data_IF_648388396454
#
_entry.id   IF_648388396454
#
_cell.length_a   1.000
_cell.length_b   1.000
_cell.length_c   1.000
_cell.angle_alpha   90.00
_cell.angle_beta   90.00
_cell.angle_gamma   90.00
#
_symmetry.space_group_name_H-M   'P 1'
#
loop_
_entity.id
_entity.type
_entity.pdbx_description
1 polymer ?
#
# COMPACT_ATOMS: atom_id res chain seq x y z
N UNK A 1 -28.02 -1.82 21.90
CA UNK A 1 -28.25 -0.81 21.35
C UNK A 1 -26.93 -1.14 19.75
N UNK A 2 -27.89 -1.94 18.73
CA UNK A 2 -26.94 -2.31 17.92
C UNK A 2 -26.05 -1.26 17.56
N UNK A 3 -24.99 -1.20 16.88
CA UNK A 3 -23.53 -0.32 16.28
C UNK A 3 -24.45 -0.34 14.84
N UNK A 4 -24.25 0.74 14.04
CA UNK A 4 -24.62 0.76 13.17
C UNK A 4 -23.64 0.45 12.15
N UNK A 5 -24.00 -0.68 11.23
CA UNK A 5 -23.25 -1.59 10.63
C UNK A 5 -22.70 -0.49 9.54
N UNK A 6 -21.38 0.20 9.71
CA UNK A 6 -20.65 0.67 8.70
C UNK A 6 -20.54 0.27 7.26
N UNK A 7 -21.42 0.40 5.83
CA UNK A 7 -21.18 0.24 5.20
C UNK A 7 -20.11 0.43 4.10
N UNK A 8 -18.83 -0.56 4.33
CA UNK A 8 -17.60 -0.45 3.41
C UNK A 8 -17.75 -1.23 2.21
N UNK A 9 -17.72 -0.53 1.19
CA UNK A 9 -17.94 -0.68 -0.62
C UNK A 9 -16.79 -0.85 -0.68
N UNK A 10 -16.54 -1.85 -1.35
CA UNK A 10 -15.45 -2.22 -1.81
C UNK A 10 -15.09 -2.90 -3.29
N UNK A 11 -14.39 -1.87 -3.82
CA UNK A 11 -13.89 -2.49 -5.39
C UNK A 11 -12.97 -3.38 -5.44
N UNK A 12 -13.12 -4.82 -5.59
CA UNK A 12 -12.38 -5.44 -5.50
C UNK A 12 -12.18 -6.24 -7.26
N UNK A 13 -11.14 -6.10 -7.89
CA UNK A 13 -10.88 -7.37 -8.76
C UNK A 13 -9.64 -8.30 -9.29
N UNK A 14 -9.03 -8.41 -8.18
CA UNK A 14 -7.91 -9.32 -8.16
C UNK A 14 -8.30 -10.35 -7.02
N UNK A 15 -8.07 -11.19 -6.34
CA UNK A 15 -8.09 -12.29 -5.04
C UNK A 15 -9.79 -12.29 -4.96
N UNK A 16 -10.54 -13.55 -4.74
CA UNK A 16 -11.33 -13.87 -4.22
C UNK A 16 -11.16 -13.96 -2.67
N UNK A 17 -11.44 -13.46 -1.51
CA UNK A 17 -10.84 -13.36 0.11
C UNK A 17 -12.18 -14.20 0.36
N UNK A 18 -11.72 -15.06 1.14
CA UNK A 18 -13.09 -15.78 1.71
C UNK A 18 -13.62 -14.99 3.20
N UNK A 19 -14.76 -15.25 4.14
CA UNK A 19 -15.33 -15.27 4.58
C UNK A 19 -14.42 -15.16 5.87
N UNK A 20 -13.99 -13.93 6.71
CA UNK A 20 -12.83 -14.33 7.88
C UNK A 20 -11.26 -13.95 7.49
N UNK A 21 -11.13 -13.56 6.41
CA UNK A 21 -9.85 -12.93 6.10
C UNK A 21 -9.77 -11.10 6.77
N UNK A 22 -8.86 -11.14 6.68
CA UNK A 22 -8.58 -9.88 7.39
C UNK A 22 -7.74 -9.18 6.07
N UNK A 23 -8.15 -7.99 5.65
CA UNK A 23 -7.63 -7.51 4.38
C UNK A 23 -7.63 -5.90 4.54
N UNK A 24 -6.33 -5.48 4.56
CA UNK A 24 -6.13 -3.81 4.30
C UNK A 24 -6.84 -3.55 3.40
N UNK A 25 -6.55 -2.08 3.37
CA UNK A 25 -7.19 -0.96 1.78
C UNK A 25 -6.86 0.54 2.27
N UNK A 26 -6.67 1.03 1.23
CA UNK A 26 -6.82 2.26 1.50
C UNK A 26 -8.30 3.20 1.37
N UNK A 27 -8.59 3.80 2.29
CA UNK A 27 -10.37 4.37 2.44
C UNK A 27 -9.82 6.00 1.42
N UNK A 28 -10.70 5.26 0.49
CA UNK A 28 -10.34 6.83 -0.67
C UNK A 28 -11.50 7.82 -0.88
N UNK A 29 -12.74 7.54 -0.22
CA UNK A 29 -13.99 7.94 -0.45
C UNK A 29 -14.67 7.64 0.76
N UNK A 30 -15.53 8.57 1.53
CA UNK A 30 -16.38 8.34 2.32
C UNK A 30 -17.97 9.57 1.98
N UNK A 31 -18.25 8.85 1.65
CA UNK A 31 -20.27 9.61 1.13
C UNK A 31 -21.01 9.77 2.65
N UNK A 32 -21.66 10.48 2.85
CA UNK A 32 -22.70 10.60 3.63
C UNK A 32 -23.78 10.40 3.38
N UNK A 33 -25.07 9.11 3.72
CA UNK A 33 -25.69 8.77 2.92
C UNK A 33 -27.00 8.67 4.48
N UNK A 34 -28.37 8.78 3.96
CA UNK A 34 -29.54 8.96 4.86
C UNK A 34 -29.33 7.75 5.83
N UNK A 35 -28.65 6.87 5.93
CA UNK A 35 -28.90 5.81 6.85
C UNK A 35 -26.71 5.62 7.33
N UNK A 36 -26.27 6.74 7.26
CA UNK A 36 -25.03 6.73 8.10
C UNK A 36 -23.64 6.76 6.53
N UNK A 37 -22.89 7.19 7.10
CA UNK A 37 -21.72 7.13 5.87
C UNK A 37 -21.20 6.11 5.19
N UNK A 38 -21.03 5.45 4.20
CA UNK A 38 -20.98 4.71 3.46
C UNK A 38 -19.25 4.83 3.07
N UNK A 39 -18.40 3.91 3.34
CA UNK A 39 -16.90 3.92 3.43
C UNK A 39 -16.40 3.18 2.07
N UNK A 40 -15.69 4.02 1.14
CA UNK A 40 -15.04 3.08 -0.07
C UNK A 40 -13.75 3.11 0.36
N UNK A 41 -13.11 1.75 -0.34
CA UNK A 41 -11.93 1.33 0.33
C UNK A 41 -11.73 0.35 -1.03
N UNK A 42 -10.15 0.43 -1.34
CA UNK A 42 -9.26 0.29 -2.66
C UNK A 42 -8.20 -0.74 -2.05
N UNK A 43 -8.09 -1.33 -2.65
CA UNK A 43 -6.58 -2.58 -3.13
C UNK A 43 -5.49 -1.71 -4.10
N UNK A 44 -7.10 -1.42 -5.33
CA UNK A 44 -6.42 -1.51 -6.78
C UNK A 44 -5.38 -0.16 -6.87
N UNK A 45 -5.16 0.62 -6.06
CA UNK A 45 -5.07 2.09 -6.41
C UNK A 45 -3.69 2.12 -5.74
N UNK A 46 -2.43 3.01 -6.77
CA UNK A 46 -1.04 3.20 -6.23
C UNK A 46 -1.14 3.37 -4.79
N UNK A 47 -1.84 4.17 -4.19
CA UNK A 47 -1.78 5.08 -2.91
C UNK A 47 -1.72 3.73 -2.03
N UNK A 48 -2.20 2.46 -2.38
CA UNK A 48 -2.18 1.44 -1.15
C UNK A 48 -0.77 0.89 -1.04
N UNK A 49 0.08 1.01 -2.43
CA UNK A 49 1.51 0.32 -2.31
C UNK A 49 2.41 1.58 -1.31
N UNK A 50 1.91 2.83 -1.75
CA UNK A 50 3.02 3.61 -1.45
C UNK A 50 2.46 3.97 0.57
N UNK A 51 1.48 3.34 0.96
CA UNK A 51 1.01 3.30 2.58
C UNK A 51 1.74 2.40 2.99
N UNK A 52 1.58 0.88 2.20
CA UNK A 52 2.35 -0.52 2.43
C UNK A 52 3.72 0.33 2.95
N UNK A 53 4.65 0.14 1.96
CA UNK A 53 6.14 0.95 2.04
C UNK A 53 5.95 1.87 3.08
N UNK A 54 5.52 2.75 3.52
CA UNK A 54 5.68 4.09 4.52
C UNK A 54 5.52 2.40 6.13
N UNK A 55 4.58 1.78 5.99
CA UNK A 55 4.74 0.98 7.22
C UNK A 55 5.56 0.10 6.97
N UNK A 56 6.13 -0.38 5.81
CA UNK A 56 7.42 -1.19 6.32
C UNK A 56 8.74 -0.87 6.25
N UNK A 57 8.55 0.63 6.08
CA UNK A 57 10.05 0.76 5.71
C UNK A 57 9.62 2.05 6.43
N UNK A 58 10.53 1.41 8.08
CA UNK A 58 10.96 2.98 9.03
C UNK A 58 11.53 3.97 8.07
N UNK A 59 12.22 3.89 7.31
CA UNK A 59 13.29 5.64 6.67
C UNK A 59 12.21 6.22 5.77
N UNK A 60 10.99 5.81 5.47
CA UNK A 60 9.97 6.46 4.64
C UNK A 60 8.96 7.22 5.62
N UNK A 61 8.37 6.09 6.86
CA UNK A 61 7.77 6.68 7.28
C UNK A 61 8.28 7.85 8.47
N UNK A 62 9.21 7.71 8.57
CA UNK A 62 9.97 9.08 9.36
C UNK A 62 10.73 9.99 8.66
N UNK A 63 10.51 9.85 6.98
CA UNK A 63 10.89 10.64 5.81
C UNK A 63 11.75 11.06 5.05
N UNK A 64 12.92 10.21 6.02
CA UNK A 64 14.46 10.04 5.31
C UNK A 64 14.41 9.72 4.52
N UNK A 65 13.49 8.91 3.83
CA UNK A 65 12.95 8.51 2.22
C UNK A 65 11.90 8.81 1.78
N UNK A 66 11.83 9.65 0.36
CA UNK A 66 10.53 9.74 0.28
C UNK A 66 10.23 8.80 -1.40
N UNK A 67 9.29 8.27 -1.22
CA UNK A 67 8.24 8.32 -2.76
C UNK A 67 8.16 9.11 -3.90
N UNK A 68 9.06 9.31 -4.70
CA UNK A 68 8.69 10.56 -5.70
C UNK A 68 7.75 10.13 -6.76
N UNK A 69 7.63 8.79 -6.96
CA UNK A 69 6.51 8.68 -7.64
C UNK A 69 6.29 6.52 -7.39
N UNK A 70 5.09 6.41 -8.03
CA UNK A 70 4.50 4.90 -7.96
C UNK A 70 3.44 4.77 -9.25
N UNK A 71 4.12 3.65 -9.81
CA UNK A 71 3.32 2.91 -10.93
C UNK A 71 2.67 1.34 -10.54
N UNK A 72 1.38 1.03 -10.89
CA UNK A 72 1.10 -0.08 -10.32
C UNK A 72 -0.17 -0.45 -11.27
N UNK A 73 0.06 -1.93 -11.63
CA UNK A 73 -0.92 -3.16 -12.51
C UNK A 73 -1.31 -3.10 -11.38
N UNK A 74 -2.57 -3.34 -10.78
CA UNK A 74 -2.42 -4.74 -9.76
C UNK A 74 -3.23 -5.74 -9.83
N UNK A 75 -2.40 -6.57 -9.25
CA UNK A 75 -2.60 -8.20 -9.35
C UNK A 75 -1.07 -8.70 -9.90
N UNK A 76 -0.18 -8.08 -10.33
CA UNK A 76 0.56 -8.31 -11.86
C UNK A 76 1.84 -7.68 -11.59
N UNK A 77 2.20 -6.46 -11.53
CA UNK A 77 3.63 -5.43 -11.25
C UNK A 77 3.02 -4.10 -10.65
N UNK A 78 4.34 -3.82 -9.78
CA UNK A 78 4.29 -2.95 -9.26
C UNK A 78 5.58 -1.62 -9.59
N UNK A 79 5.75 -0.42 -9.24
CA UNK A 79 7.50 -0.03 -9.17
C UNK A 79 6.92 0.85 -8.61
N UNK A 80 8.19 1.89 -7.63
CA UNK A 80 8.12 2.85 -7.25
C UNK A 80 9.46 3.73 -7.31
N UNK A 81 9.69 4.82 -7.04
CA UNK A 81 10.97 5.30 -7.49
C UNK A 81 10.83 6.35 -6.31
N UNK A 82 11.89 5.95 -5.27
CA UNK A 82 12.37 6.68 -4.03
C UNK A 82 13.65 7.53 -4.29
N UNK A 83 13.94 8.42 -3.19
CA UNK A 83 14.87 9.57 -3.15
C UNK A 83 15.22 10.10 -2.07
N UNK A 84 16.45 9.95 -1.51
CA UNK A 84 16.54 10.54 -0.12
C UNK A 84 18.18 11.77 0.08
N UNK A 85 17.90 12.64 0.53
CA UNK A 85 18.59 13.16 0.74
C UNK A 85 19.76 12.99 1.27
N UNK A 86 20.09 12.21 2.14
CA UNK A 86 20.93 11.96 2.54
C UNK A 86 22.03 10.82 2.29
N UNK A 87 23.40 11.48 2.04
CA UNK A 87 23.94 10.33 1.31
C UNK A 87 24.65 9.22 2.15
N UNK A 88 24.56 8.87 3.16
CA UNK A 88 24.52 8.37 3.91
C UNK A 88 23.66 6.66 3.69
N UNK A 89 22.46 7.03 3.17
CA UNK A 89 21.31 5.88 3.52
C UNK A 89 21.08 5.64 1.46
N UNK A 90 21.40 4.28 1.87
CA UNK A 90 20.98 3.80 0.60
C UNK A 90 19.44 3.66 0.32
N UNK A 91 18.26 4.34 -0.71
CA UNK A 91 17.03 4.15 -0.10
C UNK A 91 16.82 2.80 -0.58
N UNK A 92 17.59 2.03 -2.01
CA UNK A 92 16.97 1.37 -2.41
C UNK A 92 16.89 -0.06 -1.56
N UNK A 93 18.28 -0.17 -0.98
CA UNK A 93 18.86 -1.24 0.45
C UNK A 93 17.73 -0.84 1.47
N UNK A 94 17.49 -0.18 1.69
CA UNK A 94 16.06 0.26 2.86
C UNK A 94 15.05 -0.24 2.50
N UNK A 95 14.40 0.07 1.47
CA UNK A 95 13.32 -0.90 0.99
C UNK A 95 13.56 -2.01 0.55
N UNK A 96 13.96 -2.76 0.04
CA UNK A 96 14.41 -3.44 -0.48
C UNK A 96 14.49 -4.99 1.50
N UNK A 97 15.44 -4.60 2.43
CA UNK A 97 15.67 -4.58 3.38
C UNK A 97 16.67 -6.23 3.19
N UNK A 98 16.81 -6.41 4.39
CA UNK A 98 17.74 -7.94 4.76
C UNK A 98 17.28 -9.40 3.07
N UNK A 99 18.05 -9.68 2.94
CA UNK A 99 16.99 -10.21 0.98
C UNK A 99 15.79 -10.27 0.40
N UNK A 100 15.48 -9.05 0.74
CA UNK A 100 14.36 -8.59 0.53
C UNK A 100 12.99 -8.69 1.24
N UNK A 101 13.61 -9.68 2.57
CA UNK A 101 11.94 -9.25 3.07
C UNK A 101 10.95 -8.28 3.26
N UNK A 102 11.44 -6.91 3.41
CA UNK A 102 10.63 -5.51 3.34
C UNK A 102 9.64 -5.70 1.93
N UNK A 103 10.37 -5.56 0.94
CA UNK A 103 9.85 -5.83 -0.46
C UNK A 103 8.85 -7.35 -0.78
N UNK A 104 9.32 -8.37 -0.20
CA UNK A 104 8.36 -9.78 -0.06
C UNK A 104 7.44 -9.59 0.90
N UNK A 105 7.41 -8.65 2.25
CA UNK A 105 6.34 -8.42 2.89
C UNK A 105 4.90 -7.50 2.12
N UNK A 106 5.64 -6.59 1.26
CA UNK A 106 4.68 -5.85 0.46
C UNK A 106 3.93 -6.51 -0.41
N UNK A 107 5.06 -7.28 -1.17
CA UNK A 107 4.41 -8.46 -2.54
C UNK A 107 3.63 -9.08 -2.16
N UNK A 108 3.18 -9.86 -0.23
CA UNK A 108 2.77 -11.23 -0.26
C UNK A 108 1.42 -10.00 0.41
N UNK A 109 1.26 -9.15 1.27
CA UNK A 109 0.25 -8.84 1.19
C UNK A 109 -0.39 -7.92 -0.31
N UNK A 110 -0.38 -7.48 -1.20
CA UNK A 110 -0.98 -7.29 -2.76
C UNK A 110 -0.59 -8.59 -3.21
N UNK A 111 -0.69 -9.37 -2.75
CA UNK A 111 -1.15 -10.66 -3.02
C UNK A 111 -0.14 -11.49 -4.26
N UNK A 112 1.44 -11.04 -4.11
CA UNK A 112 2.48 -11.53 -5.21
C UNK A 112 2.69 -10.53 -6.57
N UNK A 113 2.34 -9.17 -5.97
CA UNK A 113 2.92 -8.48 -7.15
C UNK A 113 4.24 -8.26 -7.44
N UNK A 114 4.75 -8.57 -8.71
CA UNK A 114 6.30 -8.18 -8.86
C UNK A 114 6.54 -6.81 -8.69
N UNK A 115 7.47 -6.07 -7.35
CA UNK A 115 7.88 -5.10 -7.33
C UNK A 115 8.58 -4.74 -7.57
N UNK A 116 9.20 -2.92 -8.02
CA UNK A 116 10.40 -3.27 -9.09
C UNK A 116 10.98 -1.39 -7.99
N UNK A 117 11.84 -1.32 -7.55
CA UNK A 117 12.19 -0.42 -6.89
C UNK A 117 13.72 0.24 -7.48
N UNK A 118 13.39 1.42 -7.55
CA UNK A 118 14.29 2.58 -8.41
C UNK A 118 14.86 3.87 -7.82
N UNK A 119 15.81 3.98 -7.79
CA UNK A 119 16.60 5.03 -7.47
C UNK A 119 16.21 6.32 -8.00
N UNK A 120 15.96 7.25 -7.47
CA UNK A 120 15.68 8.70 -8.04
C UNK A 120 16.68 9.85 -8.11
N UNK A 121 17.71 9.91 -8.67
CA UNK A 121 18.77 10.93 -8.65
C UNK A 121 18.08 12.50 -8.48
#
# INVERSE_FOLDING_TARGET
MPKPLLAVKTCFRVKTSVRGDRIRGVLYDVRPEARGAQLFVSRSRPEMLIELFRIEVPEIGEEVIEIKAAARDPGSRAKIAVKTNDKRIDPVGACVGMRGARVQAVSSELGGERIDIVLVG
#
